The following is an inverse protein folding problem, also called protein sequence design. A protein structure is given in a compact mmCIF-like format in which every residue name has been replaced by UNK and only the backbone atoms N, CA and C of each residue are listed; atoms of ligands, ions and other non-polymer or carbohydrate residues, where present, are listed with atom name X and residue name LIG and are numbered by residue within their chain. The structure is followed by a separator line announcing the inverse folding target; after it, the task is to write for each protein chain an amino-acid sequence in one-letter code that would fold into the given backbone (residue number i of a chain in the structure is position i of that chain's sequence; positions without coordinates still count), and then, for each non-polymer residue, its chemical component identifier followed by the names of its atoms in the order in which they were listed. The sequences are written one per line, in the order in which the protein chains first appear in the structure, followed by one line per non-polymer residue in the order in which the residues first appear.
data_IF_995677499641
#
_entry.id   IF_995677499641
#
_cell.length_a   1.000
_cell.length_b   1.000
_cell.length_c   1.000
_cell.angle_alpha   90.00
_cell.angle_beta   90.00
_cell.angle_gamma   90.00
#
_symmetry.space_group_name_H-M   'P 1'
#
loop_
_entity.id
_entity.type
_entity.pdbx_description
1 polymer ?
#
# COMPACT_ATOMS: atom_id res chain seq x y z
N UNK A 1 1.67 -23.83 -4.09
CA UNK A 1 2.94 -22.81 -3.38
C UNK A 1 2.89 -22.85 -2.02
N UNK A 2 4.56 -23.32 -1.56
CA UNK A 2 4.14 -23.41 0.23
C UNK A 2 5.09 -22.32 0.68
N UNK A 3 4.26 -21.31 1.87
CA UNK A 3 5.09 -20.23 2.12
C UNK A 3 5.09 -20.49 3.54
N UNK A 4 6.25 -19.69 4.45
CA UNK A 4 5.54 -19.60 5.84
C UNK A 4 4.59 -19.13 6.26
N UNK A 5 3.66 -19.51 7.38
CA UNK A 5 2.60 -18.65 8.16
C UNK A 5 2.70 -17.69 8.50
N UNK A 6 3.83 -17.18 8.70
CA UNK A 6 4.32 -15.47 8.70
C UNK A 6 3.92 -14.87 7.41
N UNK A 7 4.33 -15.29 6.58
CA UNK A 7 3.92 -14.59 4.86
C UNK A 7 2.61 -14.42 4.88
N UNK A 8 1.26 -15.06 5.73
CA UNK A 8 -0.27 -15.17 5.45
C UNK A 8 -0.31 -13.80 4.34
N UNK A 9 -0.45 -12.51 4.83
CA UNK A 9 -0.50 -11.42 4.32
C UNK A 9 -0.21 -11.16 3.08
N UNK A 10 0.83 -11.22 2.78
CA UNK A 10 1.69 -11.30 1.39
C UNK A 10 1.26 -12.17 0.57
N UNK A 11 0.87 -13.38 0.99
CA UNK A 11 0.53 -14.81 0.15
C UNK A 11 -1.06 -14.25 -0.40
N UNK A 12 -1.77 -13.27 0.36
CA UNK A 12 -3.28 -12.90 0.39
C UNK A 12 -3.21 -11.90 -1.26
N UNK A 13 -1.69 -11.31 -1.12
CA UNK A 13 -1.63 -10.30 -2.39
C UNK A 13 -1.63 -11.36 -3.64
N UNK A 14 -1.47 -12.09 -3.64
CA UNK A 14 -1.10 -13.53 -4.75
C UNK A 14 -2.55 -14.25 -5.51
N UNK A 15 -3.00 -14.07 -6.90
CA UNK A 15 -3.83 -14.49 -7.16
C UNK A 15 -3.42 -16.28 -7.59
N UNK A 16 -3.06 -17.10 -6.74
CA UNK A 16 -2.74 -18.26 -6.69
C UNK A 16 -3.84 -19.18 -5.94
N UNK A 17 -4.00 -19.97 -6.48
CA UNK A 17 -5.66 -21.34 -6.03
C UNK A 17 -5.37 -22.12 -5.24
N UNK A 18 -4.02 -22.28 -4.81
CA UNK A 18 -2.91 -23.28 -3.98
C UNK A 18 -1.92 -22.81 -3.21
N UNK A 19 -2.36 -21.63 -2.41
CA UNK A 19 -1.14 -21.68 -1.18
C UNK A 19 -1.23 -22.49 -0.11
N UNK A 20 -0.16 -23.00 0.28
CA UNK A 20 -0.07 -23.48 1.50
C UNK A 20 0.72 -22.96 2.60
N UNK A 21 0.16 -22.82 3.91
CA UNK A 21 0.64 -22.29 5.04
C UNK A 21 1.65 -22.99 5.88
N UNK A 22 2.73 -23.44 6.14
CA UNK A 22 3.59 -24.40 7.13
C UNK A 22 4.14 -22.79 8.30
N UNK A 23 4.04 -23.42 9.34
CA UNK A 23 4.93 -22.65 9.91
C UNK A 23 5.85 -23.31 10.55
N UNK A 24 6.69 -24.57 10.51
CA UNK A 24 8.16 -24.71 10.81
C UNK A 24 8.25 -26.15 9.73
N UNK A 25 9.99 -26.42 8.80
CA UNK A 25 9.96 -27.08 8.08
C UNK A 25 9.74 -28.59 8.78
N UNK A 26 9.32 -29.10 10.22
CA UNK A 26 8.74 -30.20 10.24
C UNK A 26 7.38 -30.54 10.05
N UNK A 27 6.71 -29.33 9.78
CA UNK A 27 5.19 -29.18 9.21
C UNK A 27 5.61 -29.31 7.69
N UNK A 28 6.65 -28.73 7.08
CA UNK A 28 6.40 -28.68 6.14
C UNK A 28 6.67 -30.57 4.95
N UNK A 29 7.59 -30.90 6.02
CA UNK A 29 7.95 -32.65 5.57
C UNK A 29 6.74 -33.24 6.25
N UNK A 30 5.89 -33.33 6.97
CA UNK A 30 4.59 -33.66 7.28
C UNK A 30 3.80 -33.63 6.42
N UNK A 31 3.92 -32.80 5.95
CA UNK A 31 2.89 -32.20 4.58
C UNK A 31 3.27 -33.07 3.31
N UNK A 32 4.21 -33.25 3.28
CA UNK A 32 5.08 -33.60 1.44
C UNK A 32 5.14 -35.18 2.07
N UNK A 33 4.73 -35.70 3.41
CA UNK A 33 5.09 -37.20 3.46
C UNK A 33 3.18 -37.30 3.67
N UNK A 34 2.27 -36.99 3.73
CA UNK A 34 0.98 -37.23 3.40
C UNK A 34 1.05 -37.61 5.09
N UNK A 35 1.64 -37.25 6.66
CA UNK A 35 1.18 -37.33 7.61
C UNK A 35 0.24 -36.32 7.96
N UNK A 36 0.25 -34.91 7.98
CA UNK A 36 0.23 -33.70 7.91
C UNK A 36 -0.73 -33.02 6.76
N UNK A 37 -2.39 -32.45 7.16
CA UNK A 37 -2.92 -31.62 6.33
C UNK A 37 -2.36 -30.05 6.28
N UNK A 38 -1.69 -29.20 5.55
CA UNK A 38 -1.29 -27.72 5.65
C UNK A 38 -2.50 -27.01 5.47
N UNK A 39 -3.04 -25.86 5.85
CA UNK A 39 -3.94 -25.04 5.95
C UNK A 39 -3.89 -24.41 4.24
N UNK A 40 -5.04 -24.80 3.67
CA UNK A 40 -4.98 -23.91 2.59
C UNK A 40 -5.40 -22.41 2.84
N UNK A 41 -4.30 -21.09 2.06
CA UNK A 41 -5.12 -19.97 2.21
C UNK A 41 -5.58 -19.46 0.97
N UNK A 42 -7.45 -19.37 0.90
CA UNK A 42 -7.26 -18.97 -0.19
C UNK A 42 -7.16 -17.21 -0.52
N UNK A 43 -6.69 -17.40 -2.44
CA UNK A 43 -6.42 -15.75 -2.47
C UNK A 43 -7.63 -14.67 -2.02
N UNK A 44 -7.23 -13.81 -2.08
CA UNK A 44 -7.93 -12.82 -1.64
C UNK A 44 -7.56 -11.41 -2.29
N UNK A 45 -8.23 -11.21 -3.58
CA UNK A 45 -7.81 -10.32 -4.19
C UNK A 45 -7.67 -8.84 -2.99
N UNK A 46 -6.50 -8.21 -2.94
CA UNK A 46 -6.38 -6.62 -2.23
C UNK A 46 -6.68 -5.64 -2.86
N UNK A 47 -8.25 -5.53 -1.94
CA UNK A 47 -9.24 -3.80 -2.90
C UNK A 47 -8.26 -2.83 -2.04
N UNK A 48 -8.55 -2.06 -3.26
CA UNK A 48 -8.22 -0.57 -2.69
C UNK A 48 -8.79 0.03 -1.86
N UNK A 49 -7.72 0.49 -0.79
CA UNK A 49 -9.14 1.34 0.37
C UNK A 49 -9.89 1.92 -0.05
N UNK A 50 -10.59 2.19 0.71
CA UNK A 50 -11.94 3.02 0.53
C UNK A 50 -11.67 4.99 0.29
N UNK A 51 -10.41 5.08 0.67
CA UNK A 51 -9.44 6.43 0.28
C UNK A 51 -9.83 7.19 1.35
N UNK A 52 -8.96 8.12 1.64
CA UNK A 52 -8.65 9.26 2.44
C UNK A 52 -10.17 9.83 2.87
N UNK A 53 -10.32 9.89 4.42
CA UNK A 53 -11.74 10.17 4.87
C UNK A 53 -12.02 12.34 3.96
N UNK A 54 -12.44 12.36 3.72
CA UNK A 54 -12.70 14.01 3.03
C UNK A 54 -12.47 15.00 4.42
N UNK A 55 -11.20 15.58 4.15
CA UNK A 55 -11.17 17.22 4.63
C UNK A 55 -11.59 18.10 4.29
N UNK A 56 -12.28 18.98 4.80
CA UNK A 56 -12.39 20.36 3.92
C UNK A 56 -11.46 21.35 4.58
N UNK A 57 -10.92 21.63 3.30
CA UNK A 57 -9.74 22.66 3.36
C UNK A 57 -10.39 24.00 3.40
N UNK A 58 -10.10 24.71 4.25
CA UNK A 58 -11.07 26.33 4.09
C UNK A 58 -10.28 27.35 2.96
N UNK A 59 -10.84 28.25 1.87
CA UNK A 59 -10.05 28.88 0.71
C UNK A 59 -8.99 28.21 -0.41
N UNK A 60 -8.05 28.73 -0.42
CA UNK A 60 -6.82 27.60 -1.86
C UNK A 60 -7.62 27.11 -3.01
N UNK A 61 -8.72 28.10 -3.41
CA UNK A 61 -9.19 27.92 -4.44
C UNK A 61 -8.33 27.39 -5.93
N UNK A 62 -7.13 28.21 -5.61
CA UNK A 62 -5.95 28.40 -6.94
C UNK A 62 -5.26 26.85 -7.27
N UNK A 63 -5.01 25.86 -5.39
CA UNK A 63 -4.56 25.25 -5.32
C UNK A 63 -5.27 23.89 -5.51
N UNK A 64 -6.34 23.91 -5.12
CA UNK A 64 -6.91 22.91 -5.02
C UNK A 64 -7.55 22.09 -6.37
N UNK A 65 -7.80 23.59 -7.57
CA UNK A 65 -8.14 23.44 -8.82
C UNK A 65 -6.77 23.01 -9.42
N UNK A 66 -5.79 23.39 -9.13
CA UNK A 66 -4.09 22.73 -9.44
C UNK A 66 -3.95 21.16 -9.17
N UNK A 67 -4.36 20.78 -7.81
CA UNK A 67 -4.01 19.60 -7.12
C UNK A 67 -5.06 18.55 -8.40
N UNK A 68 -6.37 18.91 -8.33
CA UNK A 68 -7.64 18.47 -9.44
C UNK A 68 -6.69 18.19 -10.69
N UNK A 69 -6.16 18.80 -11.00
CA UNK A 69 -5.74 18.83 -12.68
C UNK A 69 -4.76 18.07 -13.01
N UNK A 70 -3.38 18.20 -11.84
CA UNK A 70 -2.68 17.54 -11.83
C UNK A 70 -2.32 15.96 -11.33
N UNK A 71 -3.39 15.43 -10.17
CA UNK A 71 -3.91 14.68 -9.87
C UNK A 71 -4.57 13.37 -10.90
N UNK A 72 -5.42 14.01 -11.66
CA UNK A 72 -5.97 13.54 -12.91
C UNK A 72 -5.04 13.45 -13.85
N UNK A 73 -4.27 14.13 -14.47
CA UNK A 73 -3.30 14.41 -15.33
C UNK A 73 -2.27 13.35 -14.98
N UNK A 74 -1.86 12.98 -14.41
CA UNK A 74 -0.63 12.35 -13.54
C UNK A 74 0.49 13.03 -13.47
N UNK A 75 0.49 14.87 -13.39
CA UNK A 75 1.52 15.98 -13.36
C UNK A 75 2.13 16.01 -11.95
N UNK A 76 3.53 16.67 -12.08
CA UNK A 76 4.16 16.63 -10.81
C UNK A 76 3.77 18.09 -10.03
N UNK A 77 3.30 18.57 -8.60
CA UNK A 77 3.13 19.70 -8.46
C UNK A 77 4.16 20.17 -7.69
N UNK A 78 4.25 21.41 -7.32
CA UNK A 78 5.11 22.29 -6.46
C UNK A 78 4.67 23.21 -5.35
N UNK A 79 3.79 23.40 -4.81
CA UNK A 79 3.73 24.51 -4.01
C UNK A 79 4.50 25.10 -2.52
N UNK A 80 4.15 26.14 -3.86
CA UNK A 80 4.59 27.34 -3.07
C UNK A 80 4.60 28.17 -2.14
N UNK A 81 5.20 29.10 -1.34
CA UNK A 81 3.96 29.94 -0.30
C UNK A 81 4.92 30.13 1.11
N UNK A 82 4.68 30.97 2.15
CA UNK A 82 4.79 30.97 3.20
C UNK A 82 4.76 29.68 4.16
N UNK A 83 5.34 29.68 5.35
CA UNK A 83 4.89 28.40 6.59
C UNK A 83 4.09 28.71 6.95
N UNK A 84 3.16 27.57 7.33
CA UNK A 84 1.58 27.55 8.34
C UNK A 84 0.83 27.61 7.23
N UNK A 85 0.84 27.72 5.72
CA UNK A 85 -0.14 28.12 5.25
C UNK A 85 -1.21 27.13 4.62
N UNK A 86 -0.92 25.80 5.07
CA UNK A 86 -1.57 24.57 4.55
C UNK A 86 -0.81 23.51 3.52
N UNK A 87 0.35 23.98 3.13
CA UNK A 87 0.69 23.23 2.05
C UNK A 87 1.04 21.37 2.26
N UNK A 88 1.27 20.94 3.88
CA UNK A 88 1.68 19.54 4.01
C UNK A 88 0.19 19.12 4.05
N UNK A 89 -1.16 20.25 4.37
CA UNK A 89 -2.63 19.82 4.29
C UNK A 89 -3.43 19.39 2.68
N UNK A 90 -2.66 20.35 2.39
CA UNK A 90 -2.84 20.39 0.61
C UNK A 90 -2.44 18.99 -0.18
N UNK A 91 -0.83 18.89 0.69
CA UNK A 91 -0.57 17.73 -0.71
C UNK A 91 -0.86 16.40 0.54
N UNK A 92 -1.21 16.50 1.21
CA UNK A 92 -1.50 15.22 2.16
C UNK A 92 -3.52 14.94 1.14
N UNK A 93 -4.40 15.90 1.34
CA UNK A 93 -5.31 15.76 0.65
C UNK A 93 -4.90 15.14 -1.19
N UNK A 94 -4.59 16.00 -1.34
CA UNK A 94 -3.97 15.45 -3.33
C UNK A 94 -3.93 13.94 -3.26
N UNK A 95 -3.07 13.15 -2.34
CA UNK A 95 -3.44 11.50 -2.50
C UNK A 95 -4.51 11.15 -2.58
N UNK A 96 -5.81 12.08 -1.71
CA UNK A 96 -7.10 11.01 -1.86
C UNK A 96 -7.87 11.46 -3.18
N UNK A 97 -6.96 12.46 -4.15
CA UNK A 97 -7.56 12.92 -5.49
C UNK A 97 -6.88 11.74 -6.55
N UNK A 98 -5.95 10.99 -5.91
CA UNK A 98 -5.68 10.46 -6.90
C UNK A 98 -6.42 8.99 -7.10
N UNK A 99 -7.04 8.48 -8.02
CA UNK A 99 -7.62 7.07 -8.85
C UNK A 99 -6.83 5.89 -7.37
N UNK A 100 -7.45 5.21 -7.22
CA UNK A 100 -7.27 3.84 -6.59
C UNK A 100 -6.34 3.12 -7.25
N UNK A 101 -5.05 2.62 -6.79
CA UNK A 101 -4.35 2.43 -7.09
C UNK A 101 -4.78 0.73 -7.99
N UNK A 102 -4.25 0.40 -9.37
CA UNK A 102 -4.64 -1.39 -9.61
C UNK A 102 -3.91 -2.51 -8.66
N UNK A 103 -4.66 -3.15 -8.86
CA UNK A 103 -3.61 -4.58 -8.53
C UNK A 103 -2.33 -4.77 -8.39
N UNK A 104 -1.99 -4.33 -9.91
CA UNK A 104 -0.30 -4.09 -10.47
C UNK A 104 0.14 -3.80 -9.83
N UNK A 105 -0.51 -2.17 -9.75
CA UNK A 105 0.40 -0.97 -8.52
C UNK A 105 0.21 -1.58 -7.59
N UNK A 106 -0.40 -1.91 -6.52
CA UNK A 106 -0.35 -2.68 -5.47
C UNK A 106 0.91 -3.32 -5.28
N UNK A 107 0.51 -4.24 -6.10
CA UNK A 107 2.08 -5.52 -5.88
C UNK A 107 3.29 -4.63 -6.05
N UNK A 108 3.46 -3.66 -7.11
CA UNK A 108 4.53 -3.15 -7.06
C UNK A 108 5.15 -2.27 -5.94
N UNK A 109 3.99 -1.31 -5.61
CA UNK A 109 4.57 -0.27 -4.23
C UNK A 109 4.51 -1.85 -3.06
N UNK A 110 3.82 -2.49 -3.14
CA UNK A 110 4.37 -3.60 -1.42
C UNK A 110 6.01 -3.62 -1.59
N UNK A 111 6.26 -4.18 -2.96
CA UNK A 111 7.68 -4.62 -2.99
C UNK A 111 8.45 -3.71 -3.34
N UNK A 112 8.30 -2.29 -3.34
CA UNK A 112 9.52 -1.22 -2.86
C UNK A 112 9.25 -0.75 -1.66
N UNK A 113 8.32 -1.48 -0.95
CA UNK A 113 8.35 -0.63 0.33
C UNK A 113 8.68 -1.66 1.04
N UNK A 114 8.92 -3.04 0.68
CA UNK A 114 9.48 -4.06 1.34
C UNK A 114 10.98 -4.21 1.48
N UNK A 115 11.46 -4.05 0.01
CA UNK A 115 12.83 -3.46 -0.64
C UNK A 115 13.55 -3.06 0.54
N UNK A 116 12.86 -1.32 0.78
CA UNK A 116 13.25 -0.02 1.28
C UNK A 116 12.93 -0.65 2.78
N UNK A 117 12.68 -1.84 3.59
CA UNK A 117 12.52 -1.86 5.13
C UNK A 117 11.27 -1.50 5.77
N UNK A 118 10.20 -0.77 4.66
CA UNK A 118 9.23 0.46 5.57
C UNK A 118 8.19 -0.81 5.87
N UNK A 119 7.97 -1.42 5.36
CA UNK A 119 6.89 -3.03 5.42
C UNK A 119 7.27 -3.80 6.02
N UNK A 120 7.15 -4.13 7.48
CA UNK A 120 7.08 -5.24 8.90
C UNK A 120 6.25 -6.33 7.89
N UNK A 121 6.98 -7.66 8.13
CA UNK A 121 6.30 -8.73 7.75
C UNK A 121 5.24 -9.27 8.39
N UNK A 122 4.73 -8.59 9.42
CA UNK A 122 3.20 -8.89 9.57
C UNK A 122 2.39 -7.68 9.74
N UNK A 123 2.72 -6.52 8.22
CA UNK A 123 1.65 -5.40 8.40
C UNK A 123 1.02 -5.81 7.00
N UNK A 124 -0.36 -5.43 7.75
CA UNK A 124 -1.38 -5.40 6.35
C UNK A 124 -0.63 -4.99 5.18
N UNK A 125 -0.96 -5.52 4.02
CA UNK A 125 -0.58 -4.71 2.36
C UNK A 125 -0.82 -3.31 2.36
N UNK A 126 0.27 -2.66 1.47
CA UNK A 126 -0.56 -1.33 1.53
C UNK A 126 -1.13 -1.22 -0.04
N UNK A 127 -2.80 -0.55 0.40
CA UNK A 127 -3.68 -0.92 -1.21
C UNK A 127 -4.06 0.49 -0.83
N UNK A 128 -3.32 1.76 -0.52
CA UNK A 128 -3.24 3.29 -0.80
C UNK A 128 -2.22 3.83 -1.51
N UNK A 129 -2.22 4.87 -2.36
CA UNK A 129 -1.28 5.60 -2.65
C UNK A 129 -0.40 5.95 -1.80
N UNK A 130 0.75 6.14 -2.12
CA UNK A 130 1.64 6.38 -1.34
C UNK A 130 1.76 7.56 -1.15
N UNK A 131 2.18 8.40 0.28
CA UNK A 131 2.37 9.74 -0.01
C UNK A 131 4.18 9.93 0.77
N UNK A 132 4.86 10.41 0.40
CA UNK A 132 5.83 10.45 0.80
C UNK A 132 6.16 12.27 1.25
N UNK A 133 6.18 12.29 2.52
CA UNK A 133 6.46 13.40 3.43
C UNK A 133 7.92 13.55 3.36
N UNK A 134 8.75 15.09 3.20
CA UNK A 134 9.99 15.01 3.33
C UNK A 134 10.37 14.80 4.74
N UNK A 135 11.15 14.26 4.85
CA UNK A 135 12.18 13.99 6.36
C UNK A 135 12.31 15.24 6.56
N UNK A 136 12.31 15.90 7.87
CA UNK A 136 12.73 17.19 8.38
C UNK A 136 13.89 17.04 8.32
N UNK A 137 14.81 16.29 8.46
CA UNK A 137 16.19 15.91 8.87
C UNK A 137 17.25 16.04 7.95
N UNK A 138 16.45 16.59 6.33
CA UNK A 138 17.55 16.86 5.25
C UNK A 138 17.29 18.18 5.56
N UNK A 139 18.00 19.46 6.27
CA UNK A 139 18.28 20.71 5.68
C UNK A 139 19.80 20.88 5.97
#
# INVERSE_FOLDING_TARGET
MILPLENRQEASLVERDHIHLVDSLGHLLSHLTGKAKTAQYPPSRPQASKGLPKITIKGQAQAKRALEIASLGRHHIMLLGPPGVGKTLLATHARGLLPAPSYEEILTINKVYEAAGLIGTKSAPMTERPLRAPHHSIS
#
